data_IF_423225179917
#
_entry.id   IF_423225179917
#
_cell.length_a   1.000
_cell.length_b   1.000
_cell.length_c   1.000
_cell.angle_alpha   90.00
_cell.angle_beta   90.00
_cell.angle_gamma   90.00
#
_symmetry.space_group_name_H-M   'P 1'
#
loop_
_entity.id
_entity.type
_entity.pdbx_description
1 polymer ?
#
# COMPACT_ATOMS: atom_id res chain seq x y z
N UNK A 1 18.38 -44.41 -7.95
CA UNK A 1 17.34 -44.46 -8.62
C UNK A 1 16.74 -43.01 -7.75
N UNK A 2 17.22 -41.74 -8.88
CA UNK A 2 16.32 -40.71 -9.19
C UNK A 2 16.57 -39.51 -8.18
N UNK A 3 17.63 -38.96 -8.50
CA UNK A 3 17.62 -37.83 -7.76
C UNK A 3 16.35 -36.32 -8.94
N UNK A 4 15.33 -36.38 -8.25
CA UNK A 4 14.95 -35.21 -8.71
C UNK A 4 14.80 -33.72 -8.76
N UNK A 5 15.73 -33.19 -9.20
CA UNK A 5 15.84 -31.70 -9.07
C UNK A 5 15.00 -31.00 -9.29
N UNK A 6 14.16 -30.36 -8.69
CA UNK A 6 12.82 -29.73 -8.93
C UNK A 6 13.20 -28.09 -9.15
N UNK A 7 13.68 -27.73 -10.57
CA UNK A 7 14.16 -26.22 -11.31
C UNK A 7 12.91 -25.74 -11.63
N UNK A 8 12.07 -25.31 -10.39
CA UNK A 8 11.28 -24.51 -10.82
C UNK A 8 10.88 -23.29 -9.66
N UNK A 9 10.72 -24.15 -8.41
CA UNK A 9 10.15 -23.52 -6.65
C UNK A 9 11.40 -22.43 -6.36
N UNK A 10 12.48 -22.81 -6.54
CA UNK A 10 13.77 -22.74 -6.03
C UNK A 10 14.37 -21.34 -6.36
N UNK A 11 13.76 -20.89 -7.95
CA UNK A 11 14.53 -19.40 -8.16
C UNK A 11 13.76 -18.33 -8.14
N UNK A 12 12.15 -19.05 -7.77
CA UNK A 12 11.07 -17.61 -7.53
C UNK A 12 11.11 -17.44 -6.02
N UNK A 13 11.52 -18.26 -5.06
CA UNK A 13 11.30 -17.70 -3.87
C UNK A 13 12.71 -17.36 -3.43
N UNK A 14 14.10 -17.32 -3.85
CA UNK A 14 15.36 -16.16 -4.33
C UNK A 14 14.92 -14.87 -4.91
N UNK A 15 14.23 -14.90 -5.45
CA UNK A 15 14.00 -13.60 -6.42
C UNK A 15 12.79 -12.83 -5.57
N UNK A 16 12.05 -13.19 -4.92
CA UNK A 16 11.26 -12.91 -4.05
C UNK A 16 12.08 -12.26 -2.72
N UNK A 17 12.64 -12.68 -1.82
CA UNK A 17 13.52 -12.59 -0.92
C UNK A 17 14.33 -11.78 -1.39
N UNK A 18 15.11 -11.19 -2.48
CA UNK A 18 16.17 -10.25 -2.68
C UNK A 18 15.00 -8.78 -2.65
N UNK A 19 13.65 -8.74 -3.53
CA UNK A 19 13.11 -7.90 -3.77
C UNK A 19 12.51 -7.17 -2.34
N UNK A 20 12.28 -8.39 -1.33
CA UNK A 20 11.48 -7.66 -0.15
C UNK A 20 12.79 -7.19 0.85
N UNK A 21 13.92 -7.95 0.45
CA UNK A 21 15.20 -7.50 1.11
C UNK A 21 15.91 -6.28 0.76
N UNK A 22 15.31 -5.60 -0.36
CA UNK A 22 15.58 -4.45 -1.23
C UNK A 22 14.33 -3.40 -0.80
N UNK A 23 13.45 -3.84 -0.74
CA UNK A 23 12.34 -2.81 -0.41
C UNK A 23 12.48 -2.34 1.14
N UNK A 24 12.89 -3.49 1.84
CA UNK A 24 13.16 -2.86 2.94
C UNK A 24 14.12 -1.98 3.43
N UNK A 25 15.25 -1.84 2.09
CA UNK A 25 16.18 -0.82 2.57
C UNK A 25 16.26 0.03 2.19
N UNK A 26 15.26 0.25 1.28
CA UNK A 26 14.01 1.82 1.13
C UNK A 26 13.88 2.35 2.48
N UNK A 27 13.54 1.86 3.10
CA UNK A 27 12.65 2.32 4.52
C UNK A 27 13.76 2.45 5.79
N UNK A 28 13.61 3.80 6.00
CA UNK A 28 14.27 4.41 7.22
C UNK A 28 13.66 2.74 8.43
N UNK A 29 14.82 2.60 8.99
CA UNK A 29 14.24 1.32 10.07
C UNK A 29 13.42 1.86 11.30
N UNK A 30 12.24 2.37 11.57
CA UNK A 30 11.68 3.25 12.63
C UNK A 30 10.53 1.29 12.65
N UNK A 31 10.57 0.82 13.48
CA UNK A 31 9.27 -0.02 13.76
C UNK A 31 8.47 0.10 14.03
N UNK A 32 7.25 0.25 13.92
CA UNK A 32 6.15 0.93 14.36
C UNK A 32 6.01 0.25 15.41
N UNK A 33 5.37 1.45 16.57
CA UNK A 33 5.00 0.93 17.69
C UNK A 33 3.53 0.14 18.10
N UNK A 34 3.22 -1.12 17.32
CA UNK A 34 1.81 -1.45 17.68
C UNK A 34 1.39 -1.08 18.81
N UNK A 35 0.74 0.01 18.48
CA UNK A 35 -0.40 0.47 19.20
C UNK A 35 -1.46 -0.52 19.85
N UNK A 36 -1.50 -1.28 20.90
CA UNK A 36 -2.75 -2.39 21.53
C UNK A 36 -4.02 -1.41 21.12
N UNK A 37 -4.05 -0.87 21.51
CA UNK A 37 -5.56 0.08 20.82
C UNK A 37 -5.10 1.71 20.21
N UNK A 38 -6.53 1.96 19.29
CA UNK A 38 -6.78 3.32 18.44
C UNK A 38 -6.49 4.31 20.05
N UNK A 39 -6.20 5.90 19.59
CA UNK A 39 -6.76 6.57 20.34
C UNK A 39 -8.20 7.15 20.00
N UNK A 40 -8.73 7.59 21.04
CA UNK A 40 -9.92 8.00 20.74
C UNK A 40 -10.71 9.03 19.49
N UNK A 41 -11.67 8.96 18.19
CA UNK A 41 -11.88 9.50 17.40
C UNK A 41 -11.52 11.18 18.18
N UNK A 42 -10.57 12.08 17.40
CA UNK A 42 -10.44 13.51 17.80
C UNK A 42 -11.65 14.11 17.60
N UNK A 43 -12.40 15.32 18.44
CA UNK A 43 -13.48 16.08 18.29
C UNK A 43 -13.83 16.68 16.85
N UNK A 44 -12.77 16.83 16.31
CA UNK A 44 -13.26 17.34 14.73
C UNK A 44 -13.54 16.48 13.96
N UNK A 45 -12.95 15.33 13.88
CA UNK A 45 -13.20 13.95 13.16
C UNK A 45 -14.97 13.67 13.72
N UNK A 46 -15.50 14.43 14.81
CA UNK A 46 -16.61 13.46 15.31
C UNK A 46 -17.79 13.74 14.60
N UNK A 47 -17.86 14.58 13.43
CA UNK A 47 -18.94 15.35 12.80
C UNK A 47 -19.00 14.74 11.67
N UNK A 48 -20.00 14.50 11.03
CA UNK A 48 -20.34 14.07 9.45
C UNK A 48 -21.04 12.40 10.01
N UNK A 49 -21.56 12.12 8.05
CA UNK A 49 -22.02 10.74 8.19
C UNK A 49 -21.20 9.83 8.34
N UNK A 50 -19.77 9.63 7.60
CA UNK A 50 -19.08 8.63 7.98
C UNK A 50 -18.47 8.24 9.24
N UNK A 51 -18.16 9.44 10.33
CA UNK A 51 -18.01 9.70 11.42
C UNK A 51 -19.03 9.05 12.07
N UNK A 52 -20.53 9.29 12.12
CA UNK A 52 -21.37 8.73 13.06
C UNK A 52 -21.45 7.24 12.75
N UNK A 53 -21.29 6.73 11.60
CA UNK A 53 -21.19 5.39 11.14
C UNK A 53 -20.39 4.85 11.88
N UNK A 54 -19.13 5.02 11.91
CA UNK A 54 -18.32 4.82 12.19
C UNK A 54 -18.00 4.64 13.77
N UNK A 55 -18.39 5.33 14.51
CA UNK A 55 -18.76 5.62 15.46
C UNK A 55 -20.14 4.92 16.24
N UNK A 56 -20.98 4.39 15.67
CA UNK A 56 -21.59 3.61 15.67
C UNK A 56 -21.56 2.09 15.65
N UNK A 57 -20.28 1.71 14.65
CA UNK A 57 -19.58 0.31 14.47
C UNK A 57 -18.72 0.08 15.53
N UNK A 58 -17.95 1.11 16.17
CA UNK A 58 -17.29 1.05 17.08
C UNK A 58 -18.14 0.55 18.59
N UNK A 59 -19.24 1.00 18.62
CA UNK A 59 -19.76 0.99 20.09
C UNK A 59 -20.87 -0.14 19.84
N UNK A 60 -20.52 -1.14 18.99
CA UNK A 60 -21.43 -2.30 18.43
C UNK A 60 -19.83 -3.44 18.42
N UNK A 61 -18.53 -2.60 18.87
CA UNK A 61 -17.72 -3.91 18.41
C UNK A 61 -16.96 -4.34 17.24
N UNK A 62 -18.06 -3.90 16.20
CA UNK A 62 -17.85 -4.25 14.60
C UNK A 62 -16.78 -3.80 14.01
N UNK A 63 -15.52 -4.28 14.00
CA UNK A 63 -14.30 -3.82 13.16
C UNK A 63 -14.22 -4.01 11.65
N UNK A 64 -15.14 -4.96 11.44
CA UNK A 64 -15.31 -4.59 9.46
C UNK A 64 -15.81 -3.10 9.61
N UNK A 65 -16.78 -2.95 9.73
CA UNK A 65 -18.04 -1.74 9.65
C UNK A 65 -16.94 -0.85 10.28
N UNK A 66 -16.65 -0.58 11.22
CA UNK A 66 -15.63 0.65 11.75
C UNK A 66 -14.44 0.97 10.27
N UNK A 67 -13.78 -0.40 9.85
CA UNK A 67 -13.09 0.15 8.87
C UNK A 67 -13.42 0.14 7.74
N UNK A 68 -14.39 -0.34 7.15
CA UNK A 68 -15.26 0.57 5.76
C UNK A 68 -15.60 2.00 6.39
N UNK A 69 -16.34 1.95 7.16
CA UNK A 69 -16.53 3.81 7.27
C UNK A 69 -15.24 4.24 7.79
N UNK A 70 -14.16 3.89 7.92
CA UNK A 70 -12.87 4.75 7.84
C UNK A 70 -12.29 4.64 6.98
N UNK A 71 -12.56 4.00 6.53
CA UNK A 71 -12.04 3.67 4.59
C UNK A 71 -12.57 5.45 3.88
N UNK A 72 -14.17 4.68 4.21
CA UNK A 72 -14.66 5.99 3.20
C UNK A 72 -14.45 7.09 3.66
N UNK A 73 -13.88 7.57 5.23
CA UNK A 73 -13.96 8.91 5.37
C UNK A 73 -12.19 9.08 4.89
N UNK A 74 -11.47 8.40 4.97
CA UNK A 74 -10.28 8.55 4.24
C UNK A 74 -10.47 9.13 2.81
N UNK A 75 -11.47 8.54 2.17
CA UNK A 75 -11.48 8.65 0.49
C UNK A 75 -12.18 10.05 0.43
N UNK A 76 -12.63 10.03 1.06
CA UNK A 76 -13.64 11.79 1.26
C UNK A 76 -12.67 12.89 2.06
N UNK A 77 -12.23 12.78 2.84
CA UNK A 77 -10.76 13.65 2.96
C UNK A 77 -9.97 13.96 2.03
N UNK A 78 -9.43 12.71 1.58
CA UNK A 78 -8.64 13.23 0.32
C UNK A 78 -8.81 13.75 -0.68
N UNK A 79 -10.44 13.13 -1.45
CA UNK A 79 -10.89 14.47 -2.20
C UNK A 79 -11.07 15.78 -1.69
N UNK A 80 -11.03 16.27 -0.88
CA UNK A 80 -11.41 17.41 -0.13
C UNK A 80 -9.78 17.82 0.14
N UNK A 81 -8.67 17.10 -0.13
CA UNK A 81 -7.50 17.23 -0.12
C UNK A 81 -7.41 17.79 1.38
N UNK A 82 -7.81 16.88 2.43
CA UNK A 82 -7.86 17.23 3.85
C UNK A 82 -6.56 16.21 4.22
N UNK A 83 -5.89 16.32 3.84
CA UNK A 83 -4.06 15.66 4.30
C UNK A 83 -4.53 14.96 5.86
N UNK A 84 -4.83 15.68 6.45
CA UNK A 84 -4.23 14.92 7.94
C UNK A 84 -5.42 14.16 8.34
N UNK A 85 -6.90 14.81 8.16
CA UNK A 85 -8.24 14.03 8.08
C UNK A 85 -7.98 12.84 7.35
N UNK A 86 -7.41 12.52 6.09
CA UNK A 86 -7.70 11.26 5.32
C UNK A 86 -6.65 10.30 6.47
N UNK A 87 -5.45 10.77 6.57
CA UNK A 87 -4.06 9.84 6.88
C UNK A 87 -4.78 10.11 8.44
N UNK A 88 -5.53 10.32 9.61
CA UNK A 88 -6.10 9.62 10.63
C UNK A 88 -7.08 8.66 10.23
N UNK A 89 -8.11 8.69 9.01
CA UNK A 89 -8.59 7.80 8.80
C UNK A 89 -8.38 6.67 8.65
N UNK A 90 -7.30 6.76 7.50
CA UNK A 90 -6.75 6.10 6.88
C UNK A 90 -6.07 4.88 8.04
N UNK A 91 -5.33 5.46 8.79
CA UNK A 91 -4.59 4.64 10.34
C UNK A 91 -5.82 4.03 10.75
N UNK A 92 -6.67 4.63 11.00
CA UNK A 92 -7.84 3.58 11.39
C UNK A 92 -8.51 2.84 10.72
N UNK A 93 -8.81 3.04 9.31
CA UNK A 93 -9.36 1.69 8.43
C UNK A 93 -8.22 0.69 8.75
N UNK A 94 -7.05 0.79 8.48
CA UNK A 94 -6.10 -0.26 8.18
C UNK A 94 -5.89 -1.01 10.03
N UNK A 95 -5.74 -0.33 11.12
CA UNK A 95 -6.46 -0.97 12.27
C UNK A 95 -7.60 -1.98 12.50
N UNK A 96 -8.47 -1.36 12.02
CA UNK A 96 -9.86 -2.15 12.00
C UNK A 96 -10.14 -3.24 11.36
N UNK A 97 -8.89 -3.02 9.66
CA UNK A 97 -9.04 -4.84 8.85
C UNK A 97 -8.34 -5.13 9.40
N UNK A 98 -7.37 -4.94 10.26
CA UNK A 98 -6.11 -5.98 11.28
C UNK A 98 -7.26 -6.56 11.67
N UNK A 99 -7.71 -6.34 12.72
CA UNK A 99 -8.52 -6.45 14.02
C UNK A 99 -9.91 -7.09 13.42
N UNK A 100 -10.56 -7.37 12.15
CA UNK A 100 -11.28 -7.70 11.24
C UNK A 100 -10.32 -8.98 10.57
N UNK A 101 -9.15 -9.26 10.58
CA UNK A 101 -8.21 -9.82 9.89
C UNK A 101 -8.79 -10.23 8.29
N UNK A 102 -9.45 -8.77 7.58
CA UNK A 102 -9.52 -8.84 6.56
C UNK A 102 -7.90 -8.30 5.92
N UNK A 103 -7.37 -9.03 5.78
CA UNK A 103 -6.07 -9.15 5.03
C UNK A 103 -5.68 -8.45 3.63
N UNK A 104 -6.65 -8.33 2.38
CA UNK A 104 -6.96 -7.72 1.67
C UNK A 104 -7.07 -6.01 1.62
N UNK A 105 -7.72 -6.02 2.41
CA UNK A 105 -8.77 -4.40 2.85
C UNK A 105 -7.28 -3.99 3.90
N UNK A 106 -6.81 -4.55 4.46
CA UNK A 106 -5.79 -4.20 5.32
C UNK A 106 -4.65 -2.80 4.51
N UNK A 107 -3.97 -4.13 3.35
CA UNK A 107 -3.18 -4.21 1.99
C UNK A 107 -3.53 -2.59 1.03
N UNK A 108 -4.55 -2.76 1.13
CA UNK A 108 -5.60 -1.78 0.51
C UNK A 108 -5.49 -0.18 1.35
N UNK A 109 -5.63 -0.36 2.04
CA UNK A 109 -5.46 0.75 3.55
C UNK A 109 -4.34 1.00 3.47
N UNK A 110 -2.80 0.14 4.17
CA UNK A 110 -1.72 0.45 3.66
C UNK A 110 -1.21 1.19 2.47
N UNK A 111 -1.46 1.12 1.80
CA UNK A 111 -1.33 1.03 -0.18
C UNK A 111 -1.87 3.05 -0.03
N UNK A 112 -3.50 3.30 0.15
CA UNK A 112 -4.02 4.59 0.69
C UNK A 112 -3.39 5.04 0.97
N UNK A 113 -3.10 4.73 3.01
CA UNK A 113 -1.76 6.02 3.36
C UNK A 113 -0.86 6.36 2.77
N UNK A 114 -0.11 5.54 2.16
CA UNK A 114 1.08 5.99 0.83
C UNK A 114 0.65 6.95 0.10
N UNK A 115 -0.57 6.76 -0.57
CA UNK A 115 -1.20 7.78 -1.76
C UNK A 115 -1.33 9.10 -0.84
N UNK A 116 -1.98 8.81 0.38
CA UNK A 116 -2.13 10.23 1.23
C UNK A 116 -1.30 10.99 1.48
N UNK A 117 0.06 10.33 1.31
CA UNK A 117 1.42 10.48 2.17
C UNK A 117 1.72 11.32 1.01
N UNK A 118 1.64 10.63 -0.32
CA UNK A 118 1.99 11.19 -1.58
C UNK A 118 1.62 12.76 -1.78
N UNK A 119 0.34 12.41 -1.84
CA UNK A 119 -0.29 13.72 -2.23
C UNK A 119 -0.50 14.76 -1.53
N UNK A 120 -0.24 14.58 0.27
CA UNK A 120 0.49 15.62 1.24
C UNK A 120 2.07 16.69 1.08
N UNK A 121 2.29 15.91 0.27
CA UNK A 121 4.01 16.28 0.02
C UNK A 121 5.22 15.50 0.40
N UNK A 122 4.84 14.47 1.51
CA UNK A 122 5.24 13.28 2.28
C UNK A 122 6.01 12.32 1.42
N UNK A 123 6.61 12.01 0.49
CA UNK A 123 6.73 11.01 -0.26
C UNK A 123 7.62 9.81 0.52
N UNK A 124 8.77 10.29 1.21
CA UNK A 124 9.52 9.43 2.29
C UNK A 124 8.51 9.22 3.37
N UNK A 125 7.63 9.93 4.25
CA UNK A 125 7.14 8.63 4.85
C UNK A 125 6.09 7.50 4.21
N UNK A 126 5.95 7.87 2.84
CA UNK A 126 4.64 6.93 2.26
C UNK A 126 5.55 5.75 2.01
N UNK A 127 6.88 5.43 1.72
CA UNK A 127 7.41 4.31 1.13
C UNK A 127 7.10 3.39 2.21
N UNK A 128 6.87 3.51 3.87
CA UNK A 128 6.96 2.36 4.47
C UNK A 128 6.22 1.70 4.44
N UNK A 129 4.35 2.24 3.89
CA UNK A 129 3.05 1.92 3.66
C UNK A 129 3.21 0.92 2.59
N UNK A 130 3.85 1.38 1.42
CA UNK A 130 3.84 1.25 0.35
C UNK A 130 4.59 -0.35 0.14
N UNK A 131 5.62 -0.35 1.08
CA UNK A 131 6.57 -1.81 1.06
C UNK A 131 5.71 -3.03 1.90
N UNK A 132 4.91 -1.91 3.26
CA UNK A 132 4.09 -2.86 3.74
C UNK A 132 3.14 -3.89 3.12
N UNK A 133 2.21 -2.77 1.97
CA UNK A 133 1.26 -3.48 1.12
C UNK A 133 1.88 -4.52 0.14
N UNK A 134 2.80 -4.26 -0.53
CA UNK A 134 4.04 -4.97 -1.42
C UNK A 134 3.97 -5.92 -0.47
N UNK A 135 4.21 -6.01 0.66
CA UNK A 135 4.71 -7.43 1.23
C UNK A 135 3.74 -8.53 1.30
N UNK A 136 2.47 -8.14 2.17
CA UNK A 136 1.43 -8.15 2.64
C UNK A 136 0.09 -9.03 1.07
N UNK A 137 0.48 -8.19 0.23
CA UNK A 137 -0.13 -8.30 -1.08
C UNK A 137 0.47 -9.55 -1.75
N UNK A 138 2.08 -9.67 -1.96
CA UNK A 138 2.73 -10.59 -2.47
C UNK A 138 2.29 -12.36 -1.81
N UNK A 139 2.50 -11.86 -0.09
CA UNK A 139 2.10 -12.92 0.65
C UNK A 139 0.31 -13.32 0.93
N UNK A 140 -0.17 -12.89 0.03
CA UNK A 140 -2.43 -13.30 0.12
C UNK A 140 -2.04 -13.74 -1.66
N UNK A 141 -0.73 -13.66 -2.24
CA UNK A 141 -0.90 -13.81 -3.57
C UNK A 141 -1.82 -13.20 -4.79
N UNK A 142 -2.44 -11.17 -4.11
CA UNK A 142 -2.42 -10.05 -4.58
C UNK A 142 -1.90 -9.32 -5.27
N UNK A 143 -1.68 -10.27 -6.77
CA UNK A 143 -0.60 -9.70 -7.67
C UNK A 143 -1.01 -8.43 -8.13
N UNK A 144 -2.79 -7.96 -8.19
CA UNK A 144 -3.04 -6.51 -8.72
C UNK A 144 -3.05 -5.67 -7.84
N UNK A 145 -3.08 -5.63 -6.34
CA UNK A 145 -2.84 -4.73 -5.14
C UNK A 145 -1.66 -4.63 -5.01
N UNK A 146 -0.03 -5.59 -4.74
CA UNK A 146 1.17 -5.39 -4.89
C UNK A 146 1.67 -4.62 -6.50
N UNK A 147 1.02 -4.78 -7.61
CA UNK A 147 1.50 -3.91 -8.46
C UNK A 147 1.26 -2.41 -8.47
N UNK A 148 0.01 -2.19 -7.59
CA UNK A 148 -0.64 -0.62 -7.51
C UNK A 148 0.32 -0.08 -6.32
N UNK A 149 0.77 -0.86 -5.27
CA UNK A 149 1.94 -0.69 -4.65
C UNK A 149 2.98 -0.40 -4.36
N UNK A 150 3.64 -1.41 -5.91
CA UNK A 150 4.89 -1.30 -6.04
C UNK A 150 4.74 0.29 -6.97
N UNK A 151 3.55 0.57 -8.16
CA UNK A 151 3.65 2.21 -8.56
C UNK A 151 3.25 3.15 -7.95
N UNK A 152 2.69 2.98 -6.76
CA UNK A 152 2.80 4.18 -5.81
C UNK A 152 4.62 4.47 -5.21
N UNK A 153 4.67 3.09 -4.72
CA UNK A 153 6.09 3.51 -4.31
C UNK A 153 7.19 3.96 -5.56
N UNK A 154 7.27 3.46 -7.08
CA UNK A 154 7.52 4.25 -7.96
C UNK A 154 7.61 5.81 -7.94
N UNK A 155 5.82 6.05 -8.00
CA UNK A 155 6.35 7.64 -7.77
C UNK A 155 6.59 8.47 -6.66
N UNK A 156 6.52 7.91 -5.79
CA UNK A 156 7.17 8.53 -4.43
C UNK A 156 9.08 8.55 -4.56
N UNK A 157 9.62 7.63 -5.71
CA UNK A 157 10.88 7.74 -5.38
C UNK A 157 11.51 8.50 -6.66
N UNK A 158 10.65 8.30 -7.47
CA UNK A 158 10.76 9.92 -8.41
C UNK A 158 10.69 11.35 -8.02
N UNK A 159 9.93 11.26 -7.06
CA UNK A 159 9.41 12.47 -6.45
C UNK A 159 10.69 12.94 -5.52
N UNK A 160 11.63 12.16 -4.67
CA UNK A 160 12.50 11.76 -3.98
C UNK A 160 13.64 12.17 -4.74
N UNK A 161 13.66 11.93 -6.50
CA UNK A 161 14.87 12.30 -7.19
C UNK A 161 15.39 10.66 -7.57
N UNK A 162 14.58 9.66 -6.75
CA UNK A 162 15.39 8.25 -6.95
C UNK A 162 14.74 7.67 -8.51
N UNK A 163 15.60 8.14 -9.67
CA UNK A 163 14.91 7.99 -11.07
C UNK A 163 15.12 6.37 -10.97
N UNK A 164 16.22 6.00 -10.78
CA UNK A 164 16.62 4.42 -11.06
C UNK A 164 15.39 3.23 -10.52
N UNK A 165 15.49 3.73 -8.95
CA UNK A 165 14.79 2.87 -8.12
C UNK A 165 13.23 3.16 -8.63
N UNK A 166 12.69 4.26 -8.81
CA UNK A 166 11.17 4.77 -9.23
C UNK A 166 10.80 4.28 -10.71
N UNK A 167 11.54 3.81 -11.71
CA UNK A 167 11.38 2.92 -12.75
C UNK A 167 11.20 1.43 -12.81
N UNK A 168 12.71 0.96 -11.80
CA UNK A 168 12.70 -0.28 -11.69
C UNK A 168 11.44 -1.07 -10.96
N UNK A 169 10.82 0.33 -9.95
CA UNK A 169 9.17 -0.39 -9.76
C UNK A 169 8.20 -0.26 -10.34
N UNK A 170 7.80 0.71 -11.22
CA UNK A 170 7.21 0.96 -12.34
C UNK A 170 7.44 -0.58 -13.18
N UNK A 171 8.95 -0.94 -13.48
CA UNK A 171 8.53 -2.61 -14.03
C UNK A 171 8.30 -3.33 -13.81
N UNK A 172 8.10 -3.36 -12.33
CA UNK A 172 7.92 -5.17 -11.41
C UNK A 172 6.60 -4.49 -11.10
N UNK A 173 5.43 -3.26 -11.51
CA UNK A 173 4.49 -2.97 -11.30
C UNK A 173 3.67 -3.04 -12.75
N UNK A 174 4.21 -2.92 -13.84
CA UNK A 174 3.92 -3.30 -14.69
C UNK A 174 4.27 -5.18 -15.48
N UNK A 175 5.04 -5.96 -14.77
CA UNK A 175 5.28 -7.58 -14.95
C UNK A 175 4.13 -7.59 -13.96
N UNK A 176 3.29 -7.16 -12.65
CA UNK A 176 2.36 -7.76 -11.75
C UNK A 176 1.23 -7.68 -12.54
N UNK A 177 1.29 -6.30 -13.03
CA UNK A 177 -0.29 -5.99 -13.99
C UNK A 177 -0.43 -6.90 -14.93
N UNK A 178 0.58 -7.15 -15.79
CA UNK A 178 0.02 -8.11 -16.88
C UNK A 178 0.09 -10.08 -16.27
N UNK A 179 0.43 -10.20 -15.08
CA UNK A 179 0.10 -11.72 -14.60
C UNK A 179 -1.31 -11.40 -14.21
N UNK A 180 -1.43 -10.68 -13.34
CA UNK A 180 -2.65 -10.12 -12.73
C UNK A 180 -4.45 -9.69 -14.05
N UNK A 181 -3.86 -9.99 -15.27
CA UNK A 181 -5.09 -9.11 -16.50
C UNK A 181 -5.54 -7.83 -16.18
N UNK A 182 -4.23 -7.10 -15.31
CA UNK A 182 -4.91 -5.34 -14.99
C UNK A 182 -5.78 -4.97 -15.89
N UNK A 183 -6.51 -3.96 -15.57
CA UNK A 183 -6.99 -2.65 -16.45
C UNK A 183 -5.83 -1.82 -17.82
N UNK A 184 -6.61 -1.88 -18.02
CA UNK A 184 -5.52 -1.03 -19.66
C UNK A 184 -4.79 -0.02 -19.08
N UNK A 185 -5.66 0.58 -18.23
CA UNK A 185 -5.45 2.50 -17.48
C UNK A 185 -3.87 1.47 -16.34
N UNK A 186 -4.10 0.77 -16.20
CA UNK A 186 -3.16 1.01 -15.01
C UNK A 186 -1.58 0.03 -15.51
N UNK A 187 -1.93 -0.60 -16.43
CA UNK A 187 -0.58 -0.95 -17.22
C UNK A 187 0.10 0.36 -18.38
N UNK A 188 -0.71 0.79 -18.65
CA UNK A 188 -0.54 2.08 -19.19
C UNK A 188 0.40 3.22 -18.59
N UNK A 189 -0.29 3.69 -16.88
CA UNK A 189 0.41 4.57 -16.01
C UNK A 189 2.00 3.84 -15.95
N UNK A 190 1.92 2.53 -15.30
CA UNK A 190 3.14 1.92 -15.02
C UNK A 190 3.98 2.03 -16.04
N UNK A 191 3.35 1.88 -17.85
CA UNK A 191 4.59 2.13 -18.60
C UNK A 191 5.21 3.62 -18.63
N UNK A 192 3.94 4.54 -18.69
CA UNK A 192 4.61 5.68 -18.45
C UNK A 192 5.76 6.35 -17.43
N UNK A 193 5.31 5.79 -15.95
CA UNK A 193 6.00 5.51 -14.64
C UNK A 193 7.32 5.49 -14.96
N UNK A 194 7.65 4.53 -15.61
CA UNK A 194 9.07 3.76 -16.03
C UNK A 194 9.89 4.13 -16.95
N UNK A 195 9.15 4.66 -18.15
CA UNK A 195 9.38 5.65 -19.24
C UNK A 195 10.41 4.86 -20.13
N UNK A 196 10.73 5.34 -21.19
CA UNK A 196 11.92 4.48 -22.20
C UNK A 196 13.55 4.96 -21.18
N UNK A 197 13.79 3.31 -21.40
CA UNK A 197 14.98 3.12 -21.09
C UNK A 197 15.82 3.60 -22.16
N UNK A 198 16.84 4.98 -22.28
CA UNK A 198 17.82 4.93 -23.34
C UNK A 198 18.46 4.38 -22.89
N UNK A 199 19.27 3.44 -23.51
CA UNK A 199 20.70 2.38 -23.31
C UNK A 199 21.45 3.77 -23.47
N UNK A 200 22.24 3.47 -22.79
CA UNK A 200 23.68 4.13 -22.83
C UNK A 200 24.41 3.55 -23.28
N UNK A 201 24.69 3.64 -24.59
CA UNK A 201 25.52 2.25 -25.00
C UNK A 201 27.16 3.16 -25.05
#
# INVERSE_FOLDING_TARGET
MSARIRWGEQAGAGAAARLVSWLRSLIEARPPTLRDSLPPLPAVLRRGVTATQYLAAERSRDHAAAAVAAAAAADDALAARAWWQADAWGHRALWHFERAEMTLDATRAARRIGEIRVAAGDPRSARRYYAEAISEARDIGAEHEEGLAAMGLGRAELELGNATTGRRLAQIALDLFERAGAPAGDVAAARELRGEEKEVG
#
